data_IF_894148081654
#
_entry.id   IF_894148081654
#
_cell.length_a   1.000
_cell.length_b   1.000
_cell.length_c   1.000
_cell.angle_alpha   90.00
_cell.angle_beta   90.00
_cell.angle_gamma   90.00
#
_symmetry.space_group_name_H-M   'P 1'
#
loop_
_entity.id
_entity.type
_entity.pdbx_description
1 polymer ?
#
# COMPACT_ATOMS: atom_id res chain seq x y z
N UNK A 1 -7.97 -12.13 33.55
CA UNK A 1 -6.99 -11.38 32.03
C UNK A 1 -6.45 -12.54 31.16
N UNK A 2 -6.21 -12.18 29.19
CA UNK A 2 -6.14 -12.86 28.48
C UNK A 2 -4.08 -12.34 29.01
N UNK A 3 -3.54 -14.01 28.74
CA UNK A 3 -1.72 -13.66 28.40
C UNK A 3 -1.60 -13.15 27.17
N UNK A 4 -1.59 -11.32 26.91
CA UNK A 4 -1.13 -10.71 25.88
C UNK A 4 0.48 -10.85 25.56
N UNK A 5 0.75 -11.31 24.53
CA UNK A 5 1.87 -12.19 24.02
C UNK A 5 2.31 -11.09 22.69
N UNK A 6 3.66 -10.53 22.63
CA UNK A 6 3.94 -9.83 21.60
C UNK A 6 5.04 -11.19 20.48
N UNK A 7 4.26 -11.02 19.35
CA UNK A 7 4.32 -11.88 18.09
C UNK A 7 5.63 -11.01 17.57
N UNK A 8 6.59 -11.32 16.73
CA UNK A 8 7.37 -11.10 15.51
C UNK A 8 6.55 -10.87 14.41
N UNK A 9 5.68 -10.37 13.71
CA UNK A 9 5.12 -10.91 12.45
C UNK A 9 5.38 -10.60 11.37
N UNK A 10 6.11 -9.41 11.19
CA UNK A 10 7.20 -8.89 10.16
C UNK A 10 8.97 -9.44 10.45
N UNK A 11 9.53 -10.05 10.10
CA UNK A 11 11.09 -10.14 9.86
C UNK A 11 12.03 -9.18 8.65
N UNK A 12 13.08 -8.37 9.04
CA UNK A 12 13.58 -7.94 7.77
C UNK A 12 14.79 -9.03 7.94
N UNK A 13 15.13 -9.69 6.57
CA UNK A 13 15.81 -10.44 6.15
C UNK A 13 17.97 -9.85 5.94
N UNK A 14 18.59 -10.09 6.41
CA UNK A 14 20.11 -9.66 5.90
C UNK A 14 20.20 -8.56 4.81
N UNK A 15 19.53 -9.04 3.96
CA UNK A 15 19.30 -8.63 2.53
C UNK A 15 18.76 -7.26 2.06
N UNK A 16 17.56 -7.00 3.22
CA UNK A 16 16.95 -6.39 3.42
C UNK A 16 15.08 -6.30 3.14
N UNK A 17 15.16 -8.02 2.47
CA UNK A 17 14.21 -8.85 2.48
C UNK A 17 12.53 -8.47 3.61
N UNK A 18 12.07 -8.12 3.29
CA UNK A 18 10.63 -8.03 4.58
C UNK A 18 9.77 -9.65 4.15
N UNK A 19 9.77 -10.26 5.42
CA UNK A 19 8.94 -11.51 5.37
C UNK A 19 7.70 -11.82 6.48
N UNK A 20 7.04 -12.20 6.13
CA UNK A 20 5.83 -12.36 7.05
C UNK A 20 5.90 -13.92 7.44
N UNK A 21 5.51 -13.33 9.11
CA UNK A 21 5.24 -15.11 9.88
C UNK A 21 3.64 -15.47 9.45
N UNK A 22 3.88 -16.85 9.32
CA UNK A 22 2.57 -17.61 8.23
C UNK A 22 1.67 -17.66 8.52
N UNK A 23 0.99 -16.81 9.71
CA UNK A 23 -0.09 -16.98 9.79
C UNK A 23 -0.63 -15.44 9.06
N UNK A 24 -0.24 -14.16 9.17
CA UNK A 24 0.07 -13.17 8.05
C UNK A 24 0.07 -13.32 6.89
N UNK A 25 0.77 -14.18 6.64
CA UNK A 25 1.40 -14.67 4.98
C UNK A 25 -0.32 -15.08 4.51
N UNK A 26 -0.66 -16.07 5.16
CA UNK A 26 -1.83 -16.59 5.00
C UNK A 26 -3.06 -15.89 4.92
N UNK A 27 -3.49 -14.84 5.80
CA UNK A 27 -4.37 -13.71 5.61
C UNK A 27 -4.14 -12.40 4.50
N UNK A 28 -2.71 -12.04 3.89
CA UNK A 28 -2.87 -11.67 2.72
C UNK A 28 -2.60 -12.20 1.57
N UNK A 29 -2.46 -13.89 1.71
CA UNK A 29 -2.92 -14.70 0.59
C UNK A 29 -4.23 -14.49 0.22
N UNK A 30 -4.88 -14.30 1.32
CA UNK A 30 -6.59 -14.82 1.21
C UNK A 30 -7.28 -13.75 0.77
N UNK A 31 -6.42 -12.33 1.06
CA UNK A 31 -7.40 -11.16 0.85
C UNK A 31 -6.82 -10.74 -0.11
N UNK A 32 -5.40 -10.42 -0.17
CA UNK A 32 -4.90 -9.26 -1.35
C UNK A 32 -3.49 -10.36 -2.00
N UNK A 33 -4.27 -11.62 -2.96
CA UNK A 33 -3.17 -12.38 -3.44
C UNK A 33 -2.58 -11.97 -4.55
N UNK A 34 -3.05 -11.15 -5.54
CA UNK A 34 -2.11 -10.38 -6.39
C UNK A 34 -0.30 -10.15 -5.70
N UNK A 35 -0.66 -9.88 -4.49
CA UNK A 35 0.40 -9.04 -4.25
C UNK A 35 1.38 -9.54 -3.39
N UNK A 36 0.98 -11.04 -2.67
CA UNK A 36 1.11 -11.93 -1.11
C UNK A 36 2.32 -12.75 -1.71
N UNK A 37 2.45 -12.58 -2.99
CA UNK A 37 3.69 -13.96 -3.36
C UNK A 37 4.78 -12.92 -3.95
N UNK A 38 4.56 -11.25 -4.17
CA UNK A 38 6.19 -10.44 -4.72
C UNK A 38 7.03 -10.22 -3.31
N UNK A 39 8.32 -10.43 -4.08
CA UNK A 39 9.47 -10.40 -3.18
C UNK A 39 9.51 -9.28 -2.75
N UNK A 40 9.68 -8.57 -1.54
CA UNK A 40 9.02 -7.69 -0.75
C UNK A 40 10.45 -6.98 -0.10
N UNK A 41 11.62 -6.89 -1.28
CA UNK A 41 12.95 -6.37 -1.40
C UNK A 41 12.95 -5.03 -2.37
N UNK A 42 12.99 -3.99 -1.89
CA UNK A 42 13.19 -3.04 -2.42
C UNK A 42 14.23 -2.40 -2.87
N UNK A 43 15.23 -2.58 -3.87
CA UNK A 43 16.53 -2.16 -4.46
C UNK A 43 16.27 -0.94 -4.37
N UNK A 44 17.75 -0.08 -4.60
CA UNK A 44 18.21 0.97 -5.22
C UNK A 44 17.51 1.37 -6.22
N UNK A 45 17.59 0.17 -7.48
CA UNK A 45 17.12 -0.15 -8.37
C UNK A 45 15.59 0.28 -8.62
N UNK A 46 15.06 -0.56 -8.23
CA UNK A 46 13.87 -0.43 -8.12
C UNK A 46 13.02 0.72 -7.74
N UNK A 47 13.55 1.45 -6.34
CA UNK A 47 13.36 2.84 -5.82
C UNK A 47 12.77 3.88 -7.21
N UNK A 48 14.46 3.94 -7.57
CA UNK A 48 14.90 5.03 -8.54
C UNK A 48 13.85 4.82 -9.59
N UNK A 49 13.76 4.08 -10.43
CA UNK A 49 12.79 3.44 -11.65
C UNK A 49 11.11 4.06 -11.62
N UNK A 50 10.70 3.76 -9.54
CA UNK A 50 9.33 3.78 -9.53
C UNK A 50 8.92 5.12 -9.29
N UNK A 51 10.25 5.78 -8.49
CA UNK A 51 10.04 7.04 -8.74
C UNK A 51 10.65 8.19 -9.83
N UNK A 52 11.37 7.95 -10.68
CA UNK A 52 11.53 9.08 -11.99
C UNK A 52 9.93 8.31 -12.77
N UNK A 53 9.48 6.98 -12.81
CA UNK A 53 7.70 7.00 -13.09
C UNK A 53 7.28 7.87 -12.45
N UNK A 54 6.86 8.03 -11.29
CA UNK A 54 5.95 8.69 -10.50
C UNK A 54 5.95 10.36 -10.85
N UNK A 55 7.22 10.57 -10.60
CA UNK A 55 7.70 12.07 -11.48
C UNK A 55 7.41 12.68 -12.54
N UNK A 56 7.30 11.70 -13.46
CA UNK A 56 7.21 11.72 -15.07
C UNK A 56 5.66 12.16 -15.31
N UNK A 57 5.07 11.10 -14.51
CA UNK A 57 3.25 10.98 -14.55
C UNK A 57 2.75 12.10 -13.60
N UNK A 58 3.48 12.63 -12.55
CA UNK A 58 3.35 13.86 -11.86
C UNK A 58 3.27 15.39 -12.79
N UNK A 59 4.23 15.34 -13.18
CA UNK A 59 4.92 16.36 -13.92
C UNK A 59 4.26 16.08 -15.39
N UNK A 60 3.45 15.40 -15.88
CA UNK A 60 2.83 15.38 -17.28
C UNK A 60 4.17 14.77 -18.27
N UNK A 61 4.64 14.84 -18.10
CA UNK A 61 6.19 14.20 -18.89
C UNK A 61 6.61 13.04 -19.86
N UNK A 62 5.26 12.14 -19.20
CA UNK A 62 4.86 10.82 -20.28
C UNK A 62 4.58 11.17 -21.06
N UNK A 63 4.04 10.10 -22.30
CA UNK A 63 3.68 10.26 -23.69
C UNK A 63 2.69 10.81 -23.49
N UNK A 64 1.85 9.13 -22.71
CA UNK A 64 0.01 9.37 -22.44
C UNK A 64 -0.19 10.72 -21.60
N UNK A 65 0.42 11.19 -20.56
CA UNK A 65 0.02 12.34 -19.96
C UNK A 65 0.18 13.20 -21.38
N UNK A 66 0.93 13.80 -21.74
CA UNK A 66 0.99 14.81 -22.66
C UNK A 66 0.44 14.61 -24.09
N UNK A 67 -0.04 13.54 -24.37
CA UNK A 67 -1.53 13.05 -25.43
C UNK A 67 -2.91 13.99 -24.74
N UNK A 68 -2.83 13.81 -23.33
CA UNK A 68 -4.13 14.41 -23.27
C UNK A 68 -4.86 15.56 -22.96
N UNK A 69 -3.63 16.60 -22.86
CA UNK A 69 -3.80 18.12 -22.38
C UNK A 69 -4.66 18.60 -21.73
N UNK A 70 -4.40 17.84 -20.64
CA UNK A 70 -4.94 17.93 -19.09
C UNK A 70 -4.33 18.94 -18.77
N UNK A 71 -4.65 20.06 -17.57
CA UNK A 71 -4.75 21.35 -16.90
C UNK A 71 -3.72 20.88 -15.57
N UNK A 72 -4.05 20.07 -14.88
CA UNK A 72 -3.09 19.55 -13.70
C UNK A 72 -3.21 17.48 -14.14
N UNK A 73 -1.80 17.40 -13.91
CA UNK A 73 -1.62 16.07 -14.64
C UNK A 73 -2.02 14.88 -13.06
N UNK A 74 -1.51 15.54 -12.07
CA UNK A 74 -1.88 14.57 -10.89
C UNK A 74 -3.63 14.94 -10.69
N UNK A 75 -4.55 15.61 -11.49
CA UNK A 75 -5.73 15.63 -10.99
C UNK A 75 -6.27 14.58 -12.02
N UNK A 76 -5.81 14.58 -13.28
CA UNK A 76 -5.76 13.58 -14.11
C UNK A 76 -5.58 11.93 -13.80
N UNK A 77 -4.42 12.05 -12.83
CA UNK A 77 -4.49 10.53 -12.40
C UNK A 77 -5.57 10.18 -11.13
N UNK A 78 -5.65 11.12 -10.31
CA UNK A 78 -6.71 10.48 -9.48
C UNK A 78 -7.79 10.19 -9.46
N UNK A 79 -8.49 11.53 -10.84
CA UNK A 79 -9.42 11.02 -11.25
C UNK A 79 -9.74 9.67 -11.82
N UNK A 80 -8.77 9.67 -12.99
CA UNK A 80 -8.86 8.01 -13.53
C UNK A 80 -9.09 7.04 -12.71
N UNK A 81 -8.16 7.16 -11.37
CA UNK A 81 -8.12 6.26 -10.68
C UNK A 81 -9.72 5.84 -9.55
N UNK A 82 -10.10 6.91 -8.76
CA UNK A 82 -11.45 6.66 -8.38
C UNK A 82 -12.61 6.42 -9.60
N UNK A 83 -12.67 7.20 -10.96
CA UNK A 83 -13.63 6.74 -11.97
C UNK A 83 -13.42 4.73 -11.57
N UNK A 84 -12.02 4.61 -12.35
CA UNK A 84 -11.63 2.97 -12.07
C UNK A 84 -11.97 2.19 -11.33
N UNK A 85 -11.84 2.60 -9.74
CA UNK A 85 -11.97 1.77 -8.71
C UNK A 85 -13.46 2.14 -8.55
N UNK A 86 -14.19 2.55 -8.86
CA UNK A 86 -15.36 3.19 -8.40
C UNK A 86 -16.54 2.26 -9.29
N UNK A 87 -16.02 1.92 -11.25
CA UNK A 87 -16.29 1.07 -11.58
C UNK A 87 -16.26 -0.54 -11.11
N UNK A 88 -15.16 -0.89 -11.11
CA UNK A 88 -14.48 -1.97 -10.60
C UNK A 88 -15.33 -2.72 -9.05
N UNK A 89 -15.30 -1.42 -8.45
CA UNK A 89 -15.67 -2.06 -6.94
C UNK A 89 -16.62 -0.65 -6.15
N UNK A 90 -18.12 -0.40 -7.14
CA UNK A 90 -18.80 0.17 -6.26
C UNK A 90 -19.09 0.26 -4.50
N UNK A 91 -18.86 -0.38 -4.20
CA UNK A 91 -19.07 -1.12 -2.98
C UNK A 91 -18.31 -0.26 -2.01
N UNK A 92 -16.79 0.13 -2.60
CA UNK A 92 -16.10 1.22 -1.74
C UNK A 92 -16.32 2.28 -1.49
N UNK A 93 -17.29 3.08 -2.42
CA UNK A 93 -17.83 4.65 -2.70
C UNK A 93 -18.01 4.91 -1.25
N UNK A 94 -18.68 4.19 -0.25
CA UNK A 94 -19.35 4.72 0.91
C UNK A 94 -18.05 4.83 1.87
N UNK A 95 -17.01 4.55 1.73
CA UNK A 95 -15.50 4.61 2.70
C UNK A 95 -15.25 6.16 2.00
N UNK A 96 -15.04 6.95 0.87
CA UNK A 96 -14.53 7.55 0.21
C UNK A 96 -15.67 8.99 0.66
N UNK A 97 -15.73 9.17 1.80
CA UNK A 97 -16.79 10.41 2.44
C UNK A 97 -16.31 11.78 2.13
N UNK A 98 -14.93 11.70 1.87
CA UNK A 98 -13.94 13.19 1.83
C UNK A 98 -15.03 14.19 0.21
N UNK A 99 -14.83 15.19 0.01
CA UNK A 99 -14.79 15.49 -1.33
C UNK A 99 -13.62 14.98 -2.56
N UNK A 100 -13.50 14.47 -3.84
CA UNK A 100 -12.11 13.94 -4.58
C UNK A 100 -10.89 14.81 -4.70
N UNK A 101 -10.86 15.36 -4.13
CA UNK A 101 -9.75 16.38 -4.35
C UNK A 101 -9.10 15.98 -2.68
N UNK A 102 -9.93 16.25 -2.03
CA UNK A 102 -9.22 15.85 -0.49
C UNK A 102 -8.75 14.08 -0.30
N UNK A 103 -9.35 13.61 -1.23
CA UNK A 103 -9.08 11.64 -1.55
C UNK A 103 -8.03 11.77 -2.44
N UNK A 104 -7.55 12.81 -3.52
CA UNK A 104 -6.68 12.43 -4.32
C UNK A 104 -5.29 13.05 -3.71
N UNK A 105 -5.44 14.27 -2.67
CA UNK A 105 -4.46 15.08 -1.99
C UNK A 105 -3.68 13.75 -1.62
N UNK A 106 -4.67 12.57 -0.79
CA UNK A 106 -4.40 11.55 0.24
C UNK A 106 -4.06 10.55 -0.87
N UNK A 107 -4.44 10.12 -2.24
CA UNK A 107 -3.79 9.28 -3.02
C UNK A 107 -2.37 9.66 -3.42
N UNK A 108 -2.10 10.83 -3.71
CA UNK A 108 -0.90 11.18 -4.47
C UNK A 108 0.45 11.00 -2.81
N UNK A 109 0.07 11.48 -1.90
CA UNK A 109 0.73 11.16 -0.60
C UNK A 109 1.09 9.86 -0.38
N UNK A 110 -0.04 8.61 -0.55
CA UNK A 110 0.56 7.51 -0.43
C UNK A 110 1.61 7.39 -1.82
N UNK A 111 1.21 7.42 -2.78
CA UNK A 111 2.12 6.61 -4.21
C UNK A 111 3.32 7.70 -3.41
N UNK A 112 3.98 9.02 -3.57
CA UNK A 112 5.11 9.28 -2.73
C UNK A 112 5.88 8.59 -2.03
N UNK A 113 4.38 8.18 -0.58
CA UNK A 113 4.97 7.36 0.40
C UNK A 113 5.42 6.11 0.38
N UNK A 114 4.81 5.14 -0.74
CA UNK A 114 5.08 4.38 -1.75
C UNK A 114 6.25 4.46 -2.30
N UNK A 115 6.61 5.67 -3.38
CA UNK A 115 7.61 5.68 -4.00
C UNK A 115 9.25 6.07 -2.84
N UNK A 116 9.24 6.74 -1.78
CA UNK A 116 9.98 7.10 -1.06
C UNK A 116 10.36 6.21 0.04
N UNK A 117 9.38 5.46 0.26
CA UNK A 117 9.03 4.55 1.93
C UNK A 117 10.10 3.56 2.14
N UNK A 118 11.39 3.66 1.66
CA UNK A 118 12.18 2.37 1.72
C UNK A 118 13.56 2.77 2.64
N UNK A 119 14.25 4.26 1.72
CA UNK A 119 15.68 4.33 2.72
C UNK A 119 15.25 5.37 3.75
N UNK A 120 14.33 5.38 4.63
CA UNK A 120 14.37 6.45 5.88
C UNK A 120 13.67 5.57 6.43
N UNK A 121 14.70 5.53 7.81
CA UNK A 121 14.88 5.13 8.91
C UNK A 121 12.99 5.06 9.41
N UNK A 122 11.92 5.46 9.21
CA UNK A 122 10.89 5.85 9.92
C UNK A 122 9.93 5.26 8.83
N UNK A 123 10.21 4.40 7.65
CA UNK A 123 9.73 4.32 6.32
C UNK A 123 8.31 3.21 7.00
N UNK A 124 8.66 1.87 7.66
CA UNK A 124 7.42 1.33 8.78
C UNK A 124 7.11 1.48 9.25
N UNK A 125 7.62 2.90 10.17
CA UNK A 125 6.76 3.71 10.75
C UNK A 125 5.90 4.63 10.33
N UNK A 126 5.89 5.11 9.31
CA UNK A 126 4.80 5.87 8.51
C UNK A 126 3.65 4.66 8.06
N UNK A 127 3.71 4.06 7.21
CA UNK A 127 3.05 2.69 7.20
C UNK A 127 2.10 2.55 8.11
N UNK A 128 2.84 1.79 9.08
CA UNK A 128 2.44 1.21 10.46
C UNK A 128 1.14 2.45 10.54
N UNK A 129 1.30 3.74 10.79
CA UNK A 129 0.64 5.08 11.41
C UNK A 129 -0.28 5.03 10.22
N UNK A 130 -0.10 4.03 9.04
CA UNK A 130 -1.20 4.93 7.64
C UNK A 130 -2.12 3.09 8.15
N UNK A 131 -1.81 2.14 8.20
CA UNK A 131 -2.91 0.80 8.63
C UNK A 131 -3.69 1.65 9.67
N UNK A 132 -3.02 2.04 10.86
CA UNK A 132 -4.42 2.01 12.38
C UNK A 132 -5.12 2.85 11.60
N UNK A 133 -4.95 4.11 10.75
CA UNK A 133 -5.69 5.01 10.05
C UNK A 133 -6.82 3.95 9.44
N UNK A 134 -6.41 3.35 8.56
CA UNK A 134 -7.51 2.22 7.66
C UNK A 134 -8.13 1.56 8.57
N UNK A 135 -7.59 0.84 9.63
CA UNK A 135 -8.64 0.25 10.85
C UNK A 135 -9.77 0.89 11.23
N UNK A 136 -9.27 2.44 11.63
CA UNK A 136 -10.55 3.33 11.67
C UNK A 136 -11.41 4.07 10.96
N UNK A 137 -11.04 3.74 9.59
CA UNK A 137 -11.55 4.10 8.37
C UNK A 137 -12.70 3.09 8.00
N UNK A 138 -12.64 2.00 8.78
CA UNK A 138 -13.55 0.07 8.53
C UNK A 138 -12.92 -0.16 7.27
N UNK A 139 -12.04 0.28 6.52
CA UNK A 139 -11.34 -0.38 5.32
C UNK A 139 -11.22 -2.13 5.40
N UNK A 140 -11.75 -2.84 4.39
CA UNK A 140 -11.67 -4.23 4.73
C UNK A 140 -10.75 -4.55 4.16
N UNK A 141 -9.45 -5.65 4.42
CA UNK A 141 -8.32 -5.97 3.98
C UNK A 141 -8.61 -6.28 2.36
N UNK A 142 -10.13 -7.04 1.96
CA UNK A 142 -9.92 -7.95 0.72
C UNK A 142 -10.35 -6.80 -0.37
N UNK A 143 -10.24 -5.43 0.07
CA UNK A 143 -10.82 -4.18 -0.84
C UNK A 143 -9.26 -3.79 -1.38
N UNK A 144 -8.13 -3.98 -0.65
CA UNK A 144 -6.37 -3.83 -1.21
C UNK A 144 -6.10 -4.69 -2.19
N UNK A 145 -6.66 -5.76 -2.57
CA UNK A 145 -6.18 -6.46 -3.93
C UNK A 145 -7.11 -5.85 -4.91
N UNK A 146 -8.28 -5.31 -5.10
CA UNK A 146 -8.95 -4.39 -6.05
C UNK A 146 -8.20 -2.86 -6.52
N UNK A 147 -7.78 -2.25 -5.23
CA UNK A 147 -7.19 -0.94 -4.86
C UNK A 147 -5.92 -1.33 -5.63
N UNK A 148 -5.23 -2.12 -5.47
CA UNK A 148 -3.71 -2.14 -6.03
C UNK A 148 -3.78 -3.02 -7.45
N UNK A 149 -4.23 -3.76 -7.90
CA UNK A 149 -4.82 -3.49 -9.84
C UNK A 149 -5.12 -2.13 -10.22
N UNK A 150 -6.44 -1.67 -9.64
CA UNK A 150 -6.65 -0.61 -10.78
C UNK A 150 -5.39 0.81 -10.08
N UNK A 151 -4.57 0.80 -9.37
CA UNK A 151 -3.71 1.52 -8.98
C UNK A 151 -2.55 1.34 -10.38
N UNK A 152 -2.30 -0.51 -10.28
CA UNK A 152 -1.34 -0.69 -11.24
C UNK A 152 -1.88 0.22 -13.05
N UNK A 153 -3.06 -0.61 -12.88
CA UNK A 153 -4.01 -0.17 -14.25
C UNK A 153 -3.51 1.26 -14.48
N UNK A 154 -3.68 2.37 -13.60
CA UNK A 154 -4.07 3.83 -14.04
C UNK A 154 -2.38 4.40 -14.35
N UNK A 155 -1.63 3.70 -13.31
CA UNK A 155 0.03 4.05 -13.42
C UNK A 155 0.40 3.69 -14.75
N UNK A 156 0.08 2.41 -15.34
CA UNK A 156 0.52 2.11 -16.54
C UNK A 156 -0.17 3.03 -17.67
N UNK A 157 -1.27 3.26 -17.54
CA UNK A 157 -2.14 4.09 -18.67
C UNK A 157 -1.76 5.25 -18.68
N UNK A 158 -1.19 5.90 -17.78
CA UNK A 158 -0.46 7.40 -17.23
C UNK A 158 0.77 7.49 -17.85
N UNK A 159 1.51 5.85 -17.82
CA UNK A 159 3.02 6.09 -18.13
C UNK A 159 2.76 5.89 -20.22
N UNK A 160 1.78 5.40 -20.30
CA UNK A 160 1.80 4.88 -21.60
C UNK A 160 2.89 4.11 -21.86
N UNK A 161 1.95 2.83 -22.91
CA UNK A 161 2.11 1.26 -23.03
C UNK A 161 3.79 1.01 -23.65
N UNK A 162 4.29 2.23 -24.32
CA UNK A 162 5.77 2.03 -24.81
C UNK A 162 6.74 2.24 -23.71
N UNK A 163 6.59 2.61 -22.46
CA UNK A 163 7.50 3.19 -21.25
C UNK A 163 6.98 2.15 -20.59
N UNK A 164 6.21 1.75 -20.02
CA UNK A 164 5.73 0.16 -19.39
C UNK A 164 6.28 -0.92 -19.57
N UNK A 165 7.42 -1.19 -18.97
CA UNK A 165 8.39 -1.99 -18.95
C UNK A 165 8.32 -3.37 -17.99
N UNK A 166 8.45 -4.51 -18.13
CA UNK A 166 8.41 -5.63 -17.03
C UNK A 166 8.76 -5.56 -16.05
N UNK A 167 10.22 -4.53 -15.91
CA UNK A 167 10.85 -4.12 -15.04
C UNK A 167 10.25 -3.05 -13.47
N UNK A 168 9.54 -2.25 -14.70
CA UNK A 168 8.46 -0.76 -14.01
C UNK A 168 7.18 -1.49 -13.30
N UNK A 169 6.61 -2.73 -14.13
CA UNK A 169 5.37 -3.76 -13.39
C UNK A 169 6.04 -3.90 -12.04
N UNK A 170 7.32 -4.81 -12.06
CA UNK A 170 7.64 -5.74 -10.97
C UNK A 170 7.89 -4.66 -10.06
N UNK A 171 8.84 -3.60 -10.42
CA UNK A 171 8.65 -2.29 -9.61
C UNK A 171 7.70 -1.85 -8.83
N UNK A 172 6.86 -1.07 -9.61
CA UNK A 172 4.98 -0.95 -8.53
C UNK A 172 4.43 -1.99 -7.47
N UNK A 173 4.82 -3.11 -8.30
CA UNK A 173 4.33 -4.31 -7.69
C UNK A 173 4.72 -4.82 -6.54
N UNK A 174 6.33 -4.36 -6.68
CA UNK A 174 7.19 -4.76 -5.20
C UNK A 174 6.70 -3.60 -4.29
N UNK A 175 6.79 -2.20 -4.70
CA UNK A 175 6.41 -1.37 -3.53
C UNK A 175 5.06 -1.31 -2.99
N UNK A 176 3.99 -1.66 -3.58
CA UNK A 176 2.39 -2.13 -3.45
C UNK A 176 2.70 -3.42 -2.57
N UNK A 177 3.28 -4.44 -2.29
CA UNK A 177 3.27 -5.53 -1.90
C UNK A 177 4.17 -5.27 -0.49
N UNK A 178 5.15 -4.59 -0.58
CA UNK A 178 5.72 -4.09 0.43
C UNK A 178 5.26 -3.23 1.61
N UNK A 179 4.14 -2.28 1.22
CA UNK A 179 3.34 -1.71 1.76
C UNK A 179 1.89 -2.84 2.19
N UNK A 180 1.68 -3.67 1.89
CA UNK A 180 0.16 -4.98 2.35
C UNK A 180 1.66 -6.03 3.02
N UNK A 181 2.09 -6.14 2.86
CA UNK A 181 3.22 -6.79 3.94
C UNK A 181 3.80 -5.94 4.93
N UNK A 182 3.55 -5.17 5.10
CA UNK A 182 4.37 -3.93 6.25
C UNK A 182 2.69 -4.06 7.05
N UNK A 183 1.06 -3.37 6.39
CA UNK A 183 0.33 -3.68 7.03
C UNK A 183 -0.81 -4.62 7.45
N UNK A 184 -0.47 -6.02 6.70
CA UNK A 184 -1.51 -6.94 7.24
C UNK A 184 -1.42 -7.18 8.58
N UNK A 185 -0.33 -7.04 9.20
CA UNK A 185 -0.14 -7.62 10.76
C UNK A 185 -1.43 -6.98 11.78
N UNK A 186 -1.65 -5.08 11.04
CA UNK A 186 -2.27 -4.73 12.02
C UNK A 186 -3.52 -4.95 11.18
N UNK A 187 -4.30 -4.91 10.50
CA UNK A 187 -4.95 -5.22 9.65
C UNK A 187 -5.61 -6.66 10.22
N UNK A 188 -4.58 -7.64 10.36
CA UNK A 188 -5.28 -8.67 10.62
C UNK A 188 -5.60 -8.25 12.18
N UNK A 189 -5.11 -7.81 12.94
CA UNK A 189 -5.62 -7.62 14.42
C UNK A 189 -6.89 -6.75 14.46
N UNK A 190 -7.04 -5.47 13.63
CA UNK A 190 -8.16 -4.74 13.65
C UNK A 190 -8.00 -3.63 14.79
N UNK A 191 -7.12 -3.38 15.39
CA UNK A 191 -6.95 -2.03 16.47
C UNK A 191 -6.86 -0.86 15.49
N UNK A 192 -8.07 -0.55 16.17
CA UNK A 192 -8.40 1.02 15.59
C UNK A 192 -7.88 2.40 16.45
N UNK A 193 -7.71 1.84 17.77
CA UNK A 193 -6.57 3.02 18.85
C UNK A 193 -5.48 2.14 19.66
N UNK A 194 -4.28 2.47 18.67
CA UNK A 194 -3.45 1.74 19.20
C UNK A 194 -2.88 2.20 20.56
N UNK A 195 -1.93 2.04 21.73
CA UNK A 195 -1.10 2.61 22.52
C UNK A 195 0.28 2.77 21.99
N UNK A 196 0.43 3.65 22.37
CA UNK A 196 2.26 4.53 22.01
C UNK A 196 2.78 3.10 22.23
N UNK A 197 2.60 1.98 23.31
CA UNK A 197 3.73 1.20 23.38
C UNK A 197 3.12 -0.29 22.21
N UNK A 198 1.79 0.33 21.85
CA UNK A 198 1.80 -0.52 20.36
C UNK A 198 1.94 -0.22 19.01
N UNK A 199 2.75 1.25 18.81
CA UNK A 199 3.23 1.55 18.01
C UNK A 199 4.59 1.61 18.00
N UNK A 200 5.26 1.66 19.39
CA UNK A 200 6.81 1.60 19.55
C UNK A 200 6.94 -0.06 19.37
N UNK A 201 6.30 -1.13 19.24
CA UNK A 201 6.29 -2.54 19.10
C UNK A 201 6.00 -2.59 17.31
N UNK A 202 5.35 -1.83 16.80
CA UNK A 202 5.17 -2.16 15.47
C UNK A 202 5.72 -1.57 14.50
N UNK A 203 6.87 -0.81 14.76
CA UNK A 203 7.82 0.01 13.77
C UNK A 203 9.52 -1.27 14.17
N UNK A 204 9.11 -2.05 15.07
CA UNK A 204 9.80 -2.89 15.19
C UNK A 204 9.33 -4.36 14.31
N UNK A 205 8.45 -4.27 13.68
CA UNK A 205 7.52 -5.29 13.27
C UNK A 205 6.56 -6.17 13.91
N UNK A 206 6.58 -5.51 15.66
CA UNK A 206 5.97 -6.59 16.40
C UNK A 206 4.59 -6.21 16.97
N UNK A 207 3.85 -7.67 16.79
CA UNK A 207 2.41 -6.69 17.34
C UNK A 207 1.99 -7.64 18.60
N UNK A 208 0.92 -7.19 19.38
CA UNK A 208 0.33 -7.54 20.45
C UNK A 208 -0.39 -9.01 20.07
N UNK A 209 -0.13 -9.88 20.30
CA UNK A 209 -1.59 -11.00 20.03
C UNK A 209 -1.94 -11.24 20.90
N UNK A 210 -3.67 -11.40 21.19
CA UNK A 210 -4.38 -11.59 21.74
C UNK A 210 -4.98 -13.55 21.92
N UNK A 211 -4.36 -14.46 22.92
CA UNK A 211 -4.79 -15.57 22.57
C UNK A 211 -6.11 -16.17 22.98
N UNK A 212 -6.68 -15.03 23.32
CA UNK A 212 -8.06 -15.42 23.71
C UNK A 212 -9.34 -14.67 22.88
N UNK A 213 -9.92 -16.29 21.44
CA UNK A 213 -10.73 -16.91 21.78
C UNK A 213 -11.18 -17.56 20.14
N UNK A 214 -10.37 -18.81 19.66
CA UNK A 214 -11.40 -19.15 18.55
C UNK A 214 -12.64 -19.80 19.72
N UNK A 215 -13.71 -19.19 19.65
CA UNK A 215 -15.18 -20.14 19.91
C UNK A 215 -15.37 -20.94 19.22
N UNK A 216 -15.56 -21.69 19.09
CA UNK A 216 -16.24 -23.12 18.46
C UNK A 216 -17.25 -22.52 17.55
#
# INVERSE_FOLDING_TARGET
>A
MGIINSVQAIKIRRNGELVLLAQYRTFLVEKCPDFAFVRCKITPAIQHRVLANWEAIACGHTPAMRAKGHSSPVVYFYDSFYTRLFEVAPEVRSLFRSSIIVQGKALINIVQSIANGVNSADAIANVVELAYRHNQYGVKMQYYNVLGRVLLEVLRDCTGHELWTNELDVGWRTVYAYMMTTMAPILYHGVTHPTERDKAMAKRGRYRHNMKRKRI
#
